data_IF_344792874188
#
_entry.id   IF_344792874188
#
_cell.length_a   1.000
_cell.length_b   1.000
_cell.length_c   1.000
_cell.angle_alpha   90.00
_cell.angle_beta   90.00
_cell.angle_gamma   90.00
#
_symmetry.space_group_name_H-M   'P 1'
#
loop_
_entity.id
_entity.type
_entity.pdbx_description
1 polymer ?
#
# COMPACT_ATOMS: atom_id res chain seq x y z
N UNK A 1 -14.99 2.42 -18.50
CA UNK A 1 -15.08 1.48 -19.78
C UNK A 1 -13.61 1.84 -19.97
N UNK A 2 -12.79 3.15 -19.59
CA UNK A 2 -11.66 3.00 -20.61
C UNK A 2 -10.33 1.93 -19.79
N UNK A 3 -10.82 1.83 -18.73
CA UNK A 3 -9.79 1.08 -17.61
C UNK A 3 -9.69 -0.34 -18.41
N UNK A 4 -10.83 -0.78 -18.63
CA UNK A 4 -10.92 -2.18 -19.13
C UNK A 4 -10.58 -2.64 -20.91
N UNK A 5 -10.58 -1.36 -21.66
CA UNK A 5 -9.94 -0.83 -22.82
C UNK A 5 -9.59 0.42 -23.26
N UNK A 6 -8.60 0.76 -23.35
CA UNK A 6 -7.60 1.63 -23.83
C UNK A 6 -7.74 1.80 -25.35
N UNK A 7 -8.23 0.61 -26.32
CA UNK A 7 -7.01 0.63 -27.57
C UNK A 7 -6.88 1.98 -28.11
N UNK A 8 -8.25 2.51 -28.13
CA UNK A 8 -8.25 3.65 -29.14
C UNK A 8 -7.48 4.91 -28.51
N UNK A 9 -7.26 5.26 -27.16
CA UNK A 9 -6.81 6.37 -26.59
C UNK A 9 -5.70 6.00 -26.53
N UNK A 10 -4.95 4.98 -25.88
CA UNK A 10 -3.37 4.58 -26.30
C UNK A 10 -3.03 4.68 -27.96
N UNK A 11 -3.75 4.35 -29.09
CA UNK A 11 -3.56 4.40 -30.16
C UNK A 11 -3.07 6.00 -30.95
N UNK A 12 -4.40 6.73 -30.05
CA UNK A 12 -3.60 8.02 -30.86
C UNK A 12 -2.59 8.73 -29.79
N UNK A 13 -2.14 8.00 -28.36
CA UNK A 13 -0.29 8.51 -27.95
C UNK A 13 0.75 7.79 -28.71
N UNK A 14 0.45 6.50 -29.47
CA UNK A 14 1.38 5.54 -30.38
C UNK A 14 1.83 6.79 -31.16
N UNK A 15 0.55 6.93 -31.81
CA UNK A 15 0.86 8.10 -32.90
C UNK A 15 1.82 9.13 -32.89
N UNK A 16 1.20 9.88 -31.80
CA UNK A 16 1.99 11.40 -31.81
C UNK A 16 3.46 10.86 -31.11
N UNK A 17 3.41 9.78 -30.65
CA UNK A 17 4.99 9.67 -29.82
C UNK A 17 5.81 8.60 -30.82
N UNK A 18 5.18 8.57 -32.28
CA UNK A 18 5.87 7.67 -33.44
C UNK A 18 6.36 8.53 -34.15
N UNK A 19 6.04 9.91 -34.11
CA UNK A 19 6.28 11.20 -35.16
C UNK A 19 7.84 11.27 -34.54
N UNK A 20 8.08 11.32 -33.00
CA UNK A 20 9.54 11.31 -32.61
C UNK A 20 10.59 10.39 -32.68
N UNK A 21 9.53 8.85 -32.25
CA UNK A 21 10.30 7.86 -31.32
C UNK A 21 9.34 6.77 -32.60
N UNK A 22 9.53 6.36 -33.91
CA UNK A 22 8.86 5.14 -34.22
C UNK A 22 8.88 3.71 -33.84
N UNK A 23 9.88 3.63 -32.93
CA UNK A 23 9.89 2.10 -32.26
C UNK A 23 9.09 2.09 -31.61
N UNK A 24 8.47 2.88 -30.92
CA UNK A 24 6.72 2.81 -30.04
C UNK A 24 6.53 1.87 -30.52
N UNK A 25 5.89 1.98 -31.71
CA UNK A 25 5.03 1.33 -32.43
C UNK A 25 5.35 -0.50 -32.35
N UNK A 26 6.66 -0.88 -31.87
CA UNK A 26 7.49 -1.92 -31.81
C UNK A 26 6.95 -2.55 -29.88
N UNK A 27 6.78 -1.43 -29.53
CA UNK A 27 6.72 -1.72 -27.58
C UNK A 27 5.27 -2.37 -27.73
N UNK A 28 4.87 -3.61 -26.75
CA UNK A 28 3.73 -4.50 -26.33
C UNK A 28 3.05 -3.66 -25.50
N UNK A 29 2.32 -2.78 -25.76
CA UNK A 29 1.47 -1.71 -24.14
C UNK A 29 0.08 -2.75 -24.27
N UNK A 30 -0.67 -3.07 -23.35
CA UNK A 30 -2.05 -3.84 -22.99
C UNK A 30 -2.74 -2.21 -23.17
N UNK A 31 -3.93 -3.21 -23.88
CA UNK A 31 -5.39 -2.35 -24.02
C UNK A 31 -5.83 -2.08 -22.44
N UNK A 32 -5.44 -2.88 -21.38
CA UNK A 32 -6.15 -2.50 -20.50
C UNK A 32 -5.02 -1.60 -19.27
N UNK A 33 -5.23 -0.54 -18.33
CA UNK A 33 -4.65 -0.20 -17.88
C UNK A 33 -4.41 -0.47 -16.82
N UNK A 34 -5.60 -1.26 -16.30
CA UNK A 34 -5.69 -1.91 -14.77
C UNK A 34 -6.46 -3.26 -14.62
N UNK A 35 -6.28 -4.36 -14.28
CA UNK A 35 -7.47 -5.25 -13.52
C UNK A 35 -6.83 -5.17 -12.02
N UNK A 36 -6.85 -4.24 -11.08
CA UNK A 36 -7.03 -4.54 -9.90
C UNK A 36 -6.40 -2.95 -9.29
N UNK A 37 -7.17 -3.25 -7.97
CA UNK A 37 -7.61 -1.85 -7.47
C UNK A 37 -7.32 -1.86 -5.80
N UNK A 38 -6.77 -1.06 -5.38
CA UNK A 38 -6.55 -0.33 -3.95
C UNK A 38 -7.43 0.61 -3.48
N UNK A 39 -8.11 -0.49 -2.64
CA UNK A 39 -9.44 0.91 -2.15
C UNK A 39 -8.72 1.33 -1.08
N UNK A 40 -8.88 2.78 -0.84
CA UNK A 40 -8.65 3.26 0.85
C UNK A 40 -9.92 3.90 0.76
N UNK A 41 -9.99 4.07 2.12
CA UNK A 41 -11.84 4.52 2.62
C UNK A 41 -11.23 5.84 3.44
N UNK A 42 -12.19 6.74 3.47
CA UNK A 42 -11.90 7.64 4.60
C UNK A 42 -11.96 6.83 6.18
N UNK A 43 -11.18 7.60 6.83
CA UNK A 43 -11.10 7.74 8.58
C UNK A 43 -13.20 7.64 9.05
N UNK A 44 -13.10 6.72 9.82
CA UNK A 44 -14.91 6.81 9.94
C UNK A 44 -15.69 5.37 9.25
N UNK A 45 -14.95 5.20 8.25
CA UNK A 45 -15.69 4.24 6.78
C UNK A 45 -16.52 2.47 7.59
N UNK A 46 -17.18 2.40 7.77
CA UNK A 46 -18.30 1.55 8.94
C UNK A 46 -17.39 0.07 8.06
N UNK A 47 -16.88 -0.64 8.61
CA UNK A 47 -16.72 -2.43 8.09
C UNK A 47 -17.53 -3.00 7.68
N UNK A 48 -18.78 -2.81 7.91
CA UNK A 48 -19.45 -3.21 6.57
C UNK A 48 -19.78 -2.82 5.20
N UNK A 49 -19.66 -1.45 5.44
CA UNK A 49 -19.24 -0.58 3.78
C UNK A 49 -18.24 -0.92 3.68
N UNK A 50 -17.05 -0.79 3.99
CA UNK A 50 -16.10 -1.60 3.17
C UNK A 50 -15.99 -2.89 2.77
N UNK A 51 -16.34 -3.61 3.63
CA UNK A 51 -16.82 -5.40 3.20
C UNK A 51 -17.69 -5.16 2.00
N UNK A 52 -18.77 -4.21 1.61
CA UNK A 52 -19.56 -4.09 0.34
C UNK A 52 -19.20 -3.32 -0.47
N UNK A 53 -18.29 -2.61 -0.36
CA UNK A 53 -17.40 -1.96 -1.52
C UNK A 53 -16.67 -3.03 -2.27
N UNK A 54 -15.44 -3.59 -1.38
CA UNK A 54 -14.65 -4.57 -1.91
C UNK A 54 -15.76 -5.70 -2.83
N UNK A 55 -16.94 -6.31 -1.93
CA UNK A 55 -17.15 -7.53 -2.80
C UNK A 55 -17.68 -6.75 -4.22
N UNK A 56 -17.84 -5.33 -4.20
CA UNK A 56 -18.52 -4.72 -5.50
C UNK A 56 -17.61 -5.02 -6.41
N UNK A 57 -16.36 -4.70 -6.11
CA UNK A 57 -15.13 -4.24 -7.15
C UNK A 57 -14.62 -5.92 -7.12
N UNK A 58 -14.93 -6.83 -6.94
CA UNK A 58 -14.27 -7.82 -6.87
C UNK A 58 -15.51 -8.69 -8.05
N UNK A 59 -16.93 -8.86 -7.31
CA UNK A 59 -17.56 -9.39 -8.23
C UNK A 59 -18.14 -9.04 -9.38
N UNK A 60 -18.80 -7.31 -8.91
CA UNK A 60 -19.44 -6.79 -10.34
C UNK A 60 -18.50 -5.99 -11.15
N UNK A 61 -17.41 -5.51 -10.77
CA UNK A 61 -16.34 -5.16 -11.37
C UNK A 61 -15.23 -6.20 -12.03
N UNK A 62 -14.83 -7.35 -11.12
CA UNK A 62 -13.85 -8.11 -11.44
C UNK A 62 -12.94 -7.85 -11.79
N UNK A 63 -12.36 -7.10 -10.39
CA UNK A 63 -11.06 -6.35 -10.28
C UNK A 63 -10.32 -6.94 -8.98
N UNK A 64 -9.16 -7.49 -9.52
CA UNK A 64 -8.65 -7.61 -7.85
C UNK A 64 -8.37 -6.71 -6.95
N UNK A 65 -8.31 -6.62 -5.79
CA UNK A 65 -8.37 -5.95 -4.76
C UNK A 65 -7.88 -6.05 -3.02
N UNK A 66 -7.22 -4.81 -3.52
CA UNK A 66 -6.59 -4.65 -2.17
C UNK A 66 -7.23 -3.75 -1.31
N UNK A 67 -7.26 -3.88 -0.09
CA UNK A 67 -8.23 -2.71 0.81
C UNK A 67 -7.31 -2.26 1.91
N UNK A 68 -7.06 -1.21 1.71
CA UNK A 68 -5.76 -0.26 2.52
C UNK A 68 -6.32 0.49 3.94
N UNK A 69 -5.43 -0.69 4.96
CA UNK A 69 -5.67 -0.31 6.42
C UNK A 69 -5.10 0.34 6.70
N UNK A 70 -5.27 1.15 8.42
CA UNK A 70 -4.62 1.92 9.33
C UNK A 70 -4.01 1.51 10.28
N UNK A 71 -3.21 2.11 10.70
CA UNK A 71 -1.85 2.02 11.19
C UNK A 71 -2.82 1.90 12.88
N UNK A 72 -3.98 2.15 13.20
CA UNK A 72 -4.48 2.46 14.15
C UNK A 72 -5.25 0.83 14.82
N UNK A 73 -5.08 -0.18 13.24
CA UNK A 73 -5.49 -1.65 13.80
C UNK A 73 -4.59 -2.30 14.56
N UNK A 74 -3.33 -1.43 15.10
CA UNK A 74 -2.31 -2.17 15.86
C UNK A 74 -2.72 -2.12 17.48
N UNK A 75 -3.44 -0.92 17.87
CA UNK A 75 -4.12 -0.45 18.61
C UNK A 75 -3.23 0.72 19.57
N UNK A 76 -3.78 1.32 20.27
CA UNK A 76 -3.37 2.69 21.05
C UNK A 76 -2.39 2.28 22.11
N UNK A 77 -2.58 1.36 22.87
CA UNK A 77 -1.57 1.34 23.82
C UNK A 77 0.33 0.81 22.86
N UNK A 78 -0.16 -0.24 21.98
CA UNK A 78 0.99 -0.89 21.08
C UNK A 78 1.40 0.57 20.16
N UNK A 79 1.02 1.24 19.86
CA UNK A 79 0.95 2.14 19.04
C UNK A 79 2.08 3.51 19.49
N UNK A 80 1.36 3.77 21.07
CA UNK A 80 2.57 5.14 21.77
C UNK A 80 3.30 4.30 22.05
N UNK A 81 3.28 2.90 22.66
CA UNK A 81 4.63 2.39 23.35
C UNK A 81 6.34 2.03 22.36
N UNK A 82 5.22 1.92 21.07
CA UNK A 82 6.39 2.08 19.82
C UNK A 82 7.03 3.46 19.54
N UNK A 83 6.22 4.27 19.63
CA UNK A 83 6.28 5.56 19.36
C UNK A 83 7.08 6.43 20.35
N UNK A 84 6.82 6.30 21.70
CA UNK A 84 7.29 7.35 22.60
C UNK A 84 8.40 6.26 23.20
N UNK A 85 8.26 5.35 23.87
CA UNK A 85 8.68 4.45 24.29
C UNK A 85 10.47 4.12 23.71
N UNK A 86 10.39 2.86 22.58
CA UNK A 86 10.37 2.62 21.56
C UNK A 86 11.68 3.02 20.85
N UNK A 87 11.10 4.46 20.09
CA UNK A 87 11.59 5.38 19.18
C UNK A 87 12.06 6.71 19.57
N UNK A 88 11.51 6.90 20.78
CA UNK A 88 11.96 8.13 21.55
C UNK A 88 10.80 9.33 21.15
N UNK A 89 9.95 9.67 20.12
CA UNK A 89 8.96 10.33 19.19
C UNK A 89 7.94 11.05 20.66
N UNK A 90 8.43 11.57 21.84
CA UNK A 90 7.88 12.07 22.46
C UNK A 90 7.39 12.93 22.24
N UNK A 91 7.65 13.98 21.12
CA UNK A 91 6.23 15.53 20.91
C UNK A 91 5.55 15.28 20.11
N UNK A 92 5.32 13.63 19.60
CA UNK A 92 4.52 13.52 18.85
C UNK A 92 2.88 12.49 19.83
N UNK A 93 2.10 13.66 19.72
CA UNK A 93 0.70 13.25 20.23
C UNK A 93 -0.27 12.26 19.61
N UNK A 94 -0.34 11.13 20.23
CA UNK A 94 -1.57 10.56 18.92
C UNK A 94 -2.62 10.51 20.09
N UNK A 95 -3.77 11.44 19.50
CA UNK A 95 -4.96 11.25 20.32
C UNK A 95 -6.00 10.23 20.38
N UNK A 96 -6.75 9.81 21.01
CA UNK A 96 -7.97 8.90 21.22
C UNK A 96 -8.59 8.66 19.99
N UNK A 97 -9.17 9.94 19.74
CA UNK A 97 -9.71 10.26 18.47
C UNK A 97 -9.36 9.43 17.55
N UNK A 98 -7.85 9.44 17.04
CA UNK A 98 -7.55 8.48 15.97
C UNK A 98 -8.07 7.52 15.64
N UNK A 99 -8.50 6.91 17.17
CA UNK A 99 -8.49 5.07 17.56
C UNK A 99 -10.12 5.19 17.36
N UNK A 100 -10.85 5.67 17.78
CA UNK A 100 -13.11 5.46 18.15
C UNK A 100 -13.45 5.69 16.71
N UNK A 101 -12.91 6.17 15.27
CA UNK A 101 -13.77 5.70 14.65
C UNK A 101 -13.02 5.04 13.20
N UNK A 102 -11.79 4.53 13.48
CA UNK A 102 -11.31 3.20 12.59
C UNK A 102 -11.76 2.30 13.33
N UNK A 103 -11.16 1.50 11.58
CA UNK A 103 -11.41 -0.37 12.06
C UNK A 103 -10.73 -0.64 13.29
N UNK A 104 -11.42 -1.63 13.98
CA UNK A 104 -10.82 -2.35 15.12
C UNK A 104 -10.14 -3.82 14.62
N UNK A 105 -9.49 -4.14 15.51
CA UNK A 105 -8.32 -5.45 15.07
C UNK A 105 -9.86 -6.24 14.78
N UNK A 106 -9.88 -6.77 15.98
CA UNK A 106 -11.43 -7.78 15.58
C UNK A 106 -12.55 -7.83 15.30
N UNK A 107 -12.64 -6.75 14.74
CA UNK A 107 -13.45 -6.78 13.57
C UNK A 107 -13.13 -6.47 12.13
N UNK A 108 -11.72 -5.99 12.18
CA UNK A 108 -11.41 -6.23 10.47
C UNK A 108 -11.12 -7.61 10.40
N UNK A 109 -10.65 -8.57 11.26
CA UNK A 109 -9.91 -10.14 11.02
C UNK A 109 -11.20 -10.97 10.68
N UNK A 110 -12.18 -11.13 10.88
CA UNK A 110 -13.39 -11.54 10.29
C UNK A 110 -13.88 -10.59 9.03
N UNK A 111 -13.65 -9.73 8.63
CA UNK A 111 -13.61 -8.72 7.62
C UNK A 111 -13.15 -9.55 6.24
N UNK A 112 -11.63 -9.46 6.54
CA UNK A 112 -10.88 -9.73 5.68
C UNK A 112 -10.88 -11.50 5.22
N UNK A 113 -11.09 -12.22 6.28
CA UNK A 113 -11.53 -13.52 6.13
C UNK A 113 -12.20 -13.84 4.60
N UNK A 114 -13.64 -12.86 4.96
CA UNK A 114 -14.77 -12.80 4.18
C UNK A 114 -14.53 -12.66 3.02
N UNK A 115 -13.62 -11.50 2.99
CA UNK A 115 -13.17 -10.29 1.47
C UNK A 115 -12.15 -11.26 0.68
N UNK A 116 -11.12 -12.06 1.49
CA UNK A 116 -10.93 -13.29 0.63
C UNK A 116 -11.01 -14.49 0.28
N UNK A 117 -12.79 -15.19 0.83
CA UNK A 117 -13.56 -16.17 0.56
C UNK A 117 -14.35 -15.49 -0.84
N UNK A 118 -14.97 -14.13 -1.16
CA UNK A 118 -15.29 -13.50 -1.74
C UNK A 118 -14.56 -13.55 -3.26
N UNK A 119 -12.91 -13.25 -3.29
CA UNK A 119 -12.05 -13.13 -3.95
C UNK A 119 -11.80 -14.64 -4.81
N UNK A 120 -12.00 -15.45 -3.42
CA UNK A 120 -11.52 -17.20 -4.40
C UNK A 120 -12.47 -17.58 -4.81
N UNK A 121 -13.85 -16.95 -4.76
CA UNK A 121 -14.86 -17.69 -5.66
C UNK A 121 -14.94 -16.93 -6.70
N UNK A 122 -14.93 -15.49 -6.61
CA UNK A 122 -14.71 -15.17 -7.74
C UNK A 122 -13.26 -15.36 -8.75
N UNK A 123 -12.54 -15.96 -8.71
CA UNK A 123 -11.21 -16.59 -9.08
C UNK A 123 -10.57 -14.79 -9.17
N UNK A 124 -10.21 -14.60 -8.47
CA UNK A 124 -9.88 -13.39 -8.13
C UNK A 124 -8.85 -13.36 -7.17
N UNK A 125 -8.03 -12.14 -6.67
CA UNK A 125 -6.78 -11.96 -5.71
C UNK A 125 -7.38 -10.46 -4.47
N UNK A 126 -7.30 -11.26 -3.55
CA UNK A 126 -7.48 -9.88 -2.33
C UNK A 126 -6.24 -9.93 -1.18
N UNK A 127 -5.87 -9.05 -0.61
CA UNK A 127 -5.24 -8.62 0.01
C UNK A 127 -5.12 -7.05 0.30
N UNK A 128 -4.15 -6.54 1.69
CA UNK A 128 -4.51 -5.99 2.02
C UNK A 128 -2.96 -5.00 1.88
N UNK A 129 -3.31 -3.15 2.13
CA UNK A 129 -2.19 -2.42 1.78
C UNK A 129 -1.89 -1.71 3.61
N UNK A 130 -0.85 -1.66 3.97
CA UNK A 130 -0.35 -1.54 5.25
C UNK A 130 0.99 -0.59 4.89
N UNK A 131 0.96 1.03 5.24
CA UNK A 131 -0.52 1.64 5.97
C UNK A 131 -0.88 2.47 5.03
N UNK A 132 -2.20 3.49 5.36
CA UNK A 132 -2.71 4.53 5.48
C UNK A 132 -2.03 5.12 6.63
N UNK A 133 -1.56 6.49 6.71
CA UNK A 133 -0.94 7.25 7.66
C UNK A 133 -1.73 7.56 8.88
N UNK A 134 -0.65 7.76 10.15
CA UNK A 134 -1.60 7.92 11.24
C UNK A 134 -1.68 9.64 11.69
N UNK A 135 -2.98 10.00 11.95
CA UNK A 135 -3.25 11.26 12.30
C UNK A 135 -2.75 11.73 14.28
N UNK A 136 -2.21 12.55 13.89
CA UNK A 136 -1.37 13.28 14.92
C UNK A 136 -1.57 14.53 15.43
N UNK A 137 -1.40 15.15 16.80
CA UNK A 137 -1.47 16.36 16.37
C UNK A 137 -0.68 17.02 16.40
N UNK A 138 -1.37 18.45 15.49
CA UNK A 138 -0.59 19.03 14.83
C UNK A 138 0.48 20.43 15.80
N UNK A 139 1.41 20.20 15.74
CA UNK A 139 2.45 20.92 16.41
C UNK A 139 3.76 21.67 15.69
N UNK A 140 3.36 21.50 14.19
CA UNK A 140 4.42 22.47 13.14
C UNK A 140 3.35 23.46 13.12
N UNK A 141 4.61 25.05 12.99
CA UNK A 141 4.45 25.87 12.45
C UNK A 141 4.44 26.17 10.99
N UNK A 142 3.96 25.06 10.38
CA UNK A 142 4.01 25.42 8.50
C UNK A 142 2.65 25.26 7.84
N UNK A 143 2.12 24.43 8.98
CA UNK A 143 0.08 24.62 8.70
C UNK A 143 -0.71 25.60 8.90
N UNK A 144 -1.85 25.99 8.54
CA UNK A 144 -2.51 26.87 8.95
C UNK A 144 -3.01 26.95 10.18
N UNK A 145 -2.95 27.95 11.34
CA UNK A 145 -3.20 27.87 12.67
C UNK A 145 -4.40 26.88 13.00
N UNK A 146 -5.19 27.37 12.28
CA UNK A 146 -6.51 25.99 12.70
C UNK A 146 -6.77 24.73 12.64
N UNK A 147 -5.42 24.20 11.51
CA UNK A 147 -5.14 23.19 11.10
C UNK A 147 -4.45 22.46 12.83
N UNK A 148 -5.35 21.64 13.45
CA UNK A 148 -5.21 20.81 14.35
C UNK A 148 -4.25 19.56 14.54
N UNK A 149 -4.46 18.74 13.37
CA UNK A 149 -4.26 17.56 13.07
C UNK A 149 -3.15 17.46 11.63
N UNK A 150 -1.59 16.87 12.41
CA UNK A 150 -0.95 16.18 10.75
C UNK A 150 -1.34 14.43 10.45
N UNK A 151 -0.42 14.49 9.48
CA UNK A 151 -0.16 12.98 9.42
C UNK A 151 1.15 12.18 9.34
N UNK A 152 1.41 11.59 10.16
CA UNK A 152 2.61 10.75 10.60
C UNK A 152 3.37 10.37 9.45
N UNK A 153 4.22 10.41 9.10
CA UNK A 153 5.01 9.40 7.65
C UNK A 153 6.32 9.17 8.08
N UNK A 154 7.07 8.31 7.66
CA UNK A 154 8.14 7.77 7.36
C UNK A 154 8.52 6.76 8.48
N UNK A 155 9.92 7.16 8.89
CA UNK A 155 10.37 6.07 9.79
C UNK A 155 9.88 5.75 10.96
N UNK A 156 9.04 6.63 12.41
CA UNK A 156 7.83 5.90 13.03
C UNK A 156 6.75 5.32 12.42
N UNK A 157 6.39 5.64 11.42
CA UNK A 157 5.01 4.76 10.89
C UNK A 157 5.76 3.47 10.06
N UNK A 158 6.82 3.37 10.00
CA UNK A 158 7.72 2.24 9.55
C UNK A 158 7.46 0.78 10.54
N UNK A 159 7.90 1.38 11.42
CA UNK A 159 8.05 0.68 13.01
C UNK A 159 6.21 0.25 13.18
N UNK A 160 5.60 0.89 13.00
CA UNK A 160 4.19 0.64 13.18
C UNK A 160 3.68 -0.16 12.64
N UNK A 161 4.00 0.02 10.97
CA UNK A 161 3.95 -0.98 10.27
C UNK A 161 3.68 -2.58 10.24
N UNK A 162 5.19 -2.44 10.19
CA UNK A 162 5.97 -3.78 10.27
C UNK A 162 5.15 -4.79 11.63
N UNK A 163 4.80 -4.24 12.47
CA UNK A 163 4.48 -4.80 14.28
C UNK A 163 2.77 -5.17 13.29
N UNK A 164 2.34 -4.79 12.77
CA UNK A 164 1.24 -4.86 12.49
C UNK A 164 0.97 -5.98 11.51
N UNK A 165 1.99 -5.71 10.40
CA UNK A 165 2.26 -6.75 9.51
C UNK A 165 2.46 -7.91 10.37
N UNK A 166 3.34 -7.95 10.94
CA UNK A 166 3.63 -9.39 11.36
C UNK A 166 2.51 -9.65 12.50
N UNK A 167 1.95 -9.18 12.67
CA UNK A 167 0.30 -9.36 13.60
C UNK A 167 -0.48 -10.23 12.96
N UNK A 168 -0.52 -9.58 11.81
CA UNK A 168 -1.57 -9.84 10.51
C UNK A 168 -1.24 -11.32 9.85
N UNK A 169 0.24 -11.43 9.66
CA UNK A 169 1.14 -12.30 8.77
C UNK A 169 0.57 -13.75 10.18
N UNK A 170 0.86 -13.72 11.36
CA UNK A 170 0.73 -14.38 12.55
C UNK A 170 -0.69 -14.81 12.42
N UNK A 171 -1.84 -14.26 12.33
CA UNK A 171 -3.20 -13.74 12.41
C UNK A 171 -4.02 -14.92 11.22
N UNK A 172 -3.01 -14.66 10.25
CA UNK A 172 -3.45 -15.85 8.83
C UNK A 172 -2.43 -16.37 8.25
N UNK A 173 -1.75 -17.38 8.96
CA UNK A 173 -0.52 -18.07 8.50
C UNK A 173 0.33 -17.60 7.80
N UNK A 174 0.90 -16.75 7.62
CA UNK A 174 1.46 -16.41 6.27
C UNK A 174 0.60 -16.07 4.98
N UNK A 175 -0.79 -16.47 4.74
CA UNK A 175 -1.45 -16.85 3.47
C UNK A 175 -2.35 -15.48 3.15
N UNK A 176 -1.91 -13.99 3.93
CA UNK A 176 -2.75 -13.00 3.89
C UNK A 176 -1.68 -12.02 2.64
N UNK A 177 -1.91 -11.83 1.44
CA UNK A 177 -1.34 -10.83 0.67
C UNK A 177 -0.83 -9.60 1.51
N UNK A 178 0.18 -8.90 0.83
CA UNK A 178 0.13 -8.00 1.85
C UNK A 178 1.37 -6.74 1.25
N UNK A 179 0.90 -5.58 0.93
CA UNK A 179 1.44 -4.30 -0.23
C UNK A 179 1.95 -3.43 1.15
N UNK A 180 3.08 -3.11 1.08
CA UNK A 180 3.82 -2.39 1.95
C UNK A 180 4.00 -0.99 1.30
N UNK A 181 3.14 0.24 2.59
CA UNK A 181 3.85 1.58 2.11
C UNK A 181 3.99 2.69 3.24
N UNK A 182 4.57 2.73 4.10
CA UNK A 182 5.17 3.35 5.80
C UNK A 182 6.69 3.34 6.11
N UNK A 183 6.78 4.43 5.70
CA UNK A 183 8.42 4.69 5.30
C UNK A 183 9.60 3.66 5.40
N UNK A 184 9.30 3.18 4.00
CA UNK A 184 9.75 2.29 3.31
C UNK A 184 11.20 2.55 2.84
N UNK A 185 12.43 2.55 2.80
CA UNK A 185 13.41 2.99 1.99
C UNK A 185 14.33 2.44 1.77
N UNK A 186 15.75 2.61 0.98
CA UNK A 186 16.57 1.95 0.13
C UNK A 186 17.22 0.81 1.44
N UNK A 187 17.36 1.02 2.14
CA UNK A 187 18.41 -0.29 3.44
C UNK A 187 17.28 -1.32 3.72
N UNK A 188 15.34 -0.79 4.34
CA UNK A 188 14.58 -1.58 4.98
C UNK A 188 14.10 -2.25 3.34
N UNK A 189 13.81 -2.05 2.50
CA UNK A 189 12.94 -2.26 1.20
C UNK A 189 13.50 -3.88 0.88
N UNK A 190 14.77 -3.92 0.94
CA UNK A 190 14.88 -5.87 0.76
C UNK A 190 14.49 -6.65 1.77
N UNK A 191 14.75 -6.39 2.92
CA UNK A 191 13.73 -7.54 4.52
C UNK A 191 12.43 -7.35 4.63
N UNK A 192 11.93 -6.22 3.97
CA UNK A 192 10.45 -5.89 3.88
C UNK A 192 9.76 -7.35 2.79
N UNK A 193 10.33 -7.35 1.66
CA UNK A 193 10.50 -8.29 0.99
C UNK A 193 10.63 -9.83 1.09
N UNK A 194 11.92 -9.74 1.93
CA UNK A 194 12.34 -11.18 2.44
C UNK A 194 10.77 -11.64 3.39
N UNK A 195 10.26 -10.71 4.27
CA UNK A 195 9.35 -10.98 5.52
C UNK A 195 8.09 -11.29 4.73
N UNK A 196 8.18 -11.74 3.48
CA UNK A 196 6.93 -11.72 3.04
C UNK A 196 5.66 -10.24 1.94
N UNK A 197 6.51 -9.53 2.15
CA UNK A 197 5.79 -8.05 1.39
C UNK A 197 5.89 -8.49 -0.12
N UNK A 198 4.72 -8.47 -0.41
CA UNK A 198 4.58 -8.54 -2.36
C UNK A 198 5.20 -7.10 -2.98
N UNK A 199 4.89 -6.35 -2.55
CA UNK A 199 5.12 -4.76 -3.14
C UNK A 199 5.31 -3.80 -2.21
N UNK A 200 6.13 -3.14 -2.32
CA UNK A 200 6.52 -1.86 -1.71
C UNK A 200 6.16 -0.85 -2.24
N UNK A 201 5.45 -0.03 -2.13
CA UNK A 201 5.18 1.48 -2.12
C UNK A 201 6.20 2.06 -1.38
N UNK A 202 6.99 3.67 -2.07
CA UNK A 202 7.67 4.68 -1.49
C UNK A 202 7.72 6.15 -1.81
N UNK A 203 7.69 6.73 -1.13
CA UNK A 203 7.17 8.20 -1.14
C UNK A 203 8.07 8.93 -0.37
N UNK A 204 7.98 8.96 1.29
CA UNK A 204 8.59 10.01 1.71
C UNK A 204 10.53 10.14 1.25
N UNK A 205 10.94 8.80 1.23
CA UNK A 205 12.23 8.65 1.05
C UNK A 205 12.77 9.29 -0.58
N UNK A 206 11.89 8.86 -1.21
CA UNK A 206 12.00 9.77 -2.51
C UNK A 206 12.01 11.20 -3.10
N UNK A 207 11.37 12.20 -2.61
CA UNK A 207 11.00 13.48 -1.73
C UNK A 207 11.82 14.17 -0.95
N UNK A 208 12.75 13.39 -0.47
CA UNK A 208 13.90 14.06 -0.03
C UNK A 208 14.88 14.01 -0.20
N UNK A 209 15.96 15.28 -0.21
CA UNK A 209 17.09 15.40 -1.12
C UNK A 209 18.07 13.81 -1.26
N UNK A 210 18.31 14.36 -2.71
CA UNK A 210 18.99 12.92 -3.41
C UNK A 210 18.09 11.79 -3.62
N UNK A 211 16.53 11.74 -3.35
CA UNK A 211 16.33 11.12 -3.71
C UNK A 211 15.85 9.70 -4.98
N UNK A 212 15.70 9.98 -6.16
CA UNK A 212 15.38 9.80 -7.05
C UNK A 212 16.88 9.33 -7.42
N UNK A 213 17.92 9.47 -6.62
CA UNK A 213 18.93 8.92 -7.22
C UNK A 213 19.49 7.82 -6.49
N UNK A 214 18.74 7.92 -5.33
CA UNK A 214 18.53 6.43 -4.67
C UNK A 214 17.54 5.29 -5.23
N UNK A 215 17.03 5.07 -6.01
CA UNK A 215 16.12 4.36 -7.20
C UNK A 215 17.51 3.05 -7.38
N UNK A 216 18.60 3.86 -7.47
CA UNK A 216 19.25 2.28 -8.32
C UNK A 216 19.84 1.62 -7.03
N UNK A 217 19.89 2.16 -5.44
CA UNK A 217 20.33 1.48 -4.48
C UNK A 217 19.21 0.87 -4.05
N UNK A 218 17.78 1.15 -4.65
CA UNK A 218 16.71 0.34 -4.07
C UNK A 218 17.23 -0.83 -4.84
N UNK A 219 17.36 -1.18 -6.11
CA UNK A 219 17.55 -1.94 -7.17
C UNK A 219 18.98 -3.00 -6.68
N UNK A 220 19.91 -2.35 -6.19
CA UNK A 220 21.08 -2.82 -5.94
C UNK A 220 20.76 -3.80 -4.17
N UNK A 221 20.44 -3.21 -3.42
CA UNK A 221 20.12 -3.47 -1.89
C UNK A 221 18.65 -4.68 -2.44
N UNK A 222 18.09 -4.75 -3.05
CA UNK A 222 17.37 -6.09 -3.15
C UNK A 222 17.65 -6.80 -4.19
N UNK A 223 18.92 -6.62 -5.07
CA UNK A 223 19.61 -7.67 -5.68
C UNK A 223 20.32 -8.23 -4.28
N UNK A 224 21.22 -7.71 -4.01
CA UNK A 224 22.10 -8.78 -3.28
C UNK A 224 21.87 -9.26 -2.04
N UNK A 225 19.86 -8.54 -1.30
CA UNK A 225 19.31 -9.39 -0.18
C UNK A 225 18.58 -10.41 -1.00
N UNK A 226 18.36 -10.64 -2.11
CA UNK A 226 17.35 -11.96 -2.42
C UNK A 226 18.45 -12.53 -3.66
N UNK A 227 19.17 -12.67 -4.14
CA UNK A 227 20.35 -12.84 -5.09
C UNK A 227 19.80 -12.77 -6.83
N UNK A 228 19.75 -13.47 -7.66
CA UNK A 228 18.86 -13.89 -8.79
C UNK A 228 17.83 -14.78 -8.50
N UNK A 229 16.89 -14.79 -7.17
CA UNK A 229 16.10 -15.78 -6.71
C UNK A 229 14.88 -14.37 -6.69
N UNK A 230 15.09 -12.99 -7.14
CA UNK A 230 14.10 -12.10 -6.83
C UNK A 230 13.10 -12.80 -7.33
N UNK A 231 11.95 -12.46 -7.30
CA UNK A 231 10.76 -12.85 -8.42
C UNK A 231 10.53 -12.43 -10.02
N UNK A 232 11.01 -13.04 -10.62
CA UNK A 232 11.71 -12.39 -12.01
C UNK A 232 10.93 -11.05 -12.00
N UNK A 233 11.52 -10.14 -12.80
CA UNK A 233 11.14 -8.99 -13.25
C UNK A 233 10.11 -9.32 -14.28
N UNK A 234 8.88 -9.95 -14.30
CA UNK A 234 7.68 -9.93 -15.47
C UNK A 234 8.18 -8.99 -16.26
N UNK A 235 8.77 -8.94 -17.33
CA UNK A 235 8.31 -8.53 -18.76
C UNK A 235 7.02 -8.73 -19.15
N UNK A 236 6.05 -7.49 -18.76
CA UNK A 236 4.57 -7.70 -18.90
C UNK A 236 4.49 -8.25 -20.50
N UNK A 237 4.12 -9.45 -20.19
CA UNK A 237 2.96 -10.37 -21.21
C UNK A 237 3.20 -11.81 -20.94
N UNK A 238 2.63 -12.52 -20.05
CA UNK A 238 1.26 -13.14 -20.56
C UNK A 238 0.25 -13.80 -19.51
N UNK A 239 -0.68 -12.87 -19.69
CA UNK A 239 -1.80 -14.06 -18.90
C UNK A 239 -3.06 -13.81 -20.40
N UNK A 240 -3.17 -15.13 -21.45
CA UNK A 240 -4.06 -15.29 -22.04
C UNK A 240 -5.21 -15.09 -21.48
#
# INVERSE_FOLDING_TARGET
AQMRDCSAYKQQWIDQVAEFYPDIGKVKIPDRISDNVTLSTMHGCPPDEIERICAYLMEEQGLHTYVKCNPTLLGPEKVRRILHDDLGYDDVVVPDSAFEHDLEYDVAVPMLRKLREVAANSGLHFGVKLSNTLEVENFRTVFDPAEKMMYLSGRPLHAITVNLARQLSEEFGGDLPMSFSAGADCFNSADLLAAGMQTITVCSDLLKTGGYLRLLQYVEMVREALGDSGPPLDSAGSAA
#
